data_IF_647962576609
#
_entry.id   IF_647962576609
#
_cell.length_a   1.000
_cell.length_b   1.000
_cell.length_c   1.000
_cell.angle_alpha   90.00
_cell.angle_beta   90.00
_cell.angle_gamma   90.00
#
_symmetry.space_group_name_H-M   'P 1'
#
loop_
_entity.id
_entity.type
_entity.pdbx_description
1 polymer ?
#
# COMPACT_ATOMS: atom_id res chain seq x y z
N UNK A 1 -10.26 2.67 -4.61
CA UNK A 1 -9.54 2.31 -5.08
C UNK A 1 -9.24 2.18 -6.43
N UNK A 2 -8.65 2.89 -7.11
CA UNK A 2 -8.46 2.46 -9.05
C UNK A 2 -7.76 1.17 -8.88
N UNK A 3 -7.61 0.85 -10.35
CA UNK A 3 -7.13 -0.54 -9.87
C UNK A 3 -5.07 -0.11 -10.07
N UNK A 4 -4.77 1.25 -10.87
CA UNK A 4 -3.70 1.64 -10.32
C UNK A 4 -3.38 2.00 -8.83
N UNK A 5 -3.68 2.41 -8.27
CA UNK A 5 -3.48 2.38 -6.55
C UNK A 5 -3.39 1.52 -5.94
N UNK A 6 -4.18 0.71 -6.33
CA UNK A 6 -3.90 -1.05 -5.82
C UNK A 6 -2.36 -1.68 -6.00
N UNK A 7 -2.23 -1.14 -7.65
CA UNK A 7 -1.37 -2.31 -8.03
C UNK A 7 -0.12 -1.14 -7.42
N UNK A 8 -0.17 0.35 -7.21
CA UNK A 8 1.10 0.79 -6.79
C UNK A 8 0.86 0.48 -5.24
N UNK A 9 -0.40 0.49 -4.69
CA UNK A 9 0.46 -0.47 -2.95
C UNK A 9 0.64 -1.37 -3.39
N UNK A 10 0.41 -2.57 -4.29
CA UNK A 10 1.26 -4.03 -4.11
C UNK A 10 2.21 -4.07 -4.73
N UNK A 11 3.00 -2.91 -5.50
CA UNK A 11 4.62 -3.15 -5.64
C UNK A 11 5.32 -2.53 -4.72
N UNK A 12 4.80 -1.28 -3.91
CA UNK A 12 5.02 -1.02 -2.18
C UNK A 12 5.40 -1.82 -1.51
N UNK A 13 4.16 -2.71 -1.54
CA UNK A 13 4.23 -3.73 -0.45
C UNK A 13 5.32 -4.43 -0.57
N UNK A 14 5.67 -5.55 -1.38
CA UNK A 14 6.56 -6.47 -2.16
C UNK A 14 8.19 -5.32 -1.95
N UNK A 15 8.38 -4.32 -2.13
CA UNK A 15 9.53 -3.62 -2.03
C UNK A 15 9.97 -3.47 -0.10
N UNK A 16 8.65 -3.40 0.32
CA UNK A 16 8.68 -3.26 1.70
C UNK A 16 9.27 -4.84 2.43
N UNK A 17 9.28 -5.53 1.85
CA UNK A 17 9.40 -7.06 2.59
C UNK A 17 8.03 -7.56 2.67
N UNK A 18 6.78 -6.83 2.46
CA UNK A 18 5.46 -7.20 3.37
C UNK A 18 5.42 -6.53 5.00
N UNK A 19 5.84 -5.29 5.13
CA UNK A 19 6.02 -4.37 5.90
C UNK A 19 5.34 -3.78 5.71
N UNK A 20 3.98 -4.21 6.40
CA UNK A 20 2.99 -2.95 6.26
C UNK A 20 2.61 -1.82 7.11
N UNK A 21 4.02 -1.25 7.86
CA UNK A 21 3.98 -0.02 8.53
C UNK A 21 4.73 0.79 7.22
N UNK A 22 6.05 -0.07 6.92
CA UNK A 22 6.79 0.87 5.90
C UNK A 22 6.41 0.98 4.74
N UNK A 23 5.79 0.07 3.94
CA UNK A 23 4.67 0.21 2.95
C UNK A 23 3.12 1.35 3.06
N UNK A 24 2.94 0.97 4.08
CA UNK A 24 2.04 2.46 4.15
C UNK A 24 2.59 3.82 4.35
N UNK A 25 3.72 3.59 5.14
CA UNK A 25 4.35 4.89 5.21
C UNK A 25 5.20 5.53 3.73
N UNK A 26 5.47 4.92 3.33
CA UNK A 26 6.30 4.85 2.26
C UNK A 26 5.22 5.45 0.73
N UNK A 27 4.05 4.46 0.67
CA UNK A 27 3.00 4.90 -0.10
C UNK A 27 2.63 6.27 0.13
N UNK A 28 2.35 6.81 1.61
CA UNK A 28 2.26 8.26 1.93
C UNK A 28 2.80 9.52 1.42
N UNK A 29 4.15 8.57 1.69
CA UNK A 29 5.55 9.85 1.55
C UNK A 29 5.40 10.17 -0.27
N UNK A 30 5.03 9.03 -1.39
CA UNK A 30 5.08 8.83 -2.52
C UNK A 30 3.85 9.34 -3.10
N UNK A 31 2.14 9.09 -2.86
CA UNK A 31 1.01 9.71 -2.94
C UNK A 31 0.39 10.70 -1.86
N UNK A 32 0.90 11.68 -1.55
CA UNK A 32 0.41 12.14 -0.31
C UNK A 32 -0.93 12.70 -0.63
N UNK A 33 -1.47 13.05 -1.94
CA UNK A 33 -2.70 13.34 -2.52
C UNK A 33 -3.70 12.24 -2.39
N UNK A 34 -3.37 11.22 -1.91
CA UNK A 34 -4.43 10.19 -2.50
C UNK A 34 -4.79 9.34 -1.38
N UNK A 35 -5.88 8.81 -1.18
CA UNK A 35 -6.48 8.19 -0.22
C UNK A 35 -5.49 7.49 0.76
N UNK A 36 -5.02 7.69 1.85
CA UNK A 36 -4.29 6.76 2.99
C UNK A 36 -5.13 5.27 2.61
N UNK A 37 -4.88 4.32 2.33
CA UNK A 37 -5.16 2.89 3.37
C UNK A 37 -5.25 2.64 4.52
N UNK A 38 -6.61 2.25 5.29
CA UNK A 38 -5.81 1.91 6.46
C UNK A 38 -5.20 0.73 6.86
N UNK A 39 -4.22 0.14 7.92
CA UNK A 39 -3.23 -0.47 8.13
C UNK A 39 -3.88 -2.14 7.11
N UNK A 40 -5.19 -2.40 7.96
CA UNK A 40 -5.48 -3.70 7.41
C UNK A 40 -5.68 -3.86 5.95
N UNK A 41 -5.69 -3.28 5.18
CA UNK A 41 -6.06 -3.16 3.45
C UNK A 41 -4.93 -3.63 3.22
N UNK A 42 -3.50 -3.90 3.30
CA UNK A 42 -2.47 -4.14 2.91
C UNK A 42 -2.25 -5.68 2.87
N UNK A 43 -2.86 -6.35 5.02
CA UNK A 43 -3.03 -6.95 4.79
C UNK A 43 -4.31 -8.35 3.84
N UNK A 44 -5.47 -7.20 3.38
CA UNK A 44 -6.61 -8.20 2.74
C UNK A 44 -5.52 -8.23 1.61
N UNK A 45 -5.13 -7.52 0.78
CA UNK A 45 -4.40 -7.62 -0.45
C UNK A 45 -3.51 -8.10 -0.95
N UNK A 46 -3.03 -9.01 -0.11
CA UNK A 46 -1.86 -9.99 -0.05
C UNK A 46 -3.13 -11.29 0.52
N UNK A 47 -3.81 -11.42 1.16
CA UNK A 47 -4.60 -12.94 1.14
C UNK A 47 -5.06 -13.06 0.16
N UNK A 48 -5.54 -12.95 -0.66
CA UNK A 48 -6.50 -12.99 -1.96
C UNK A 48 -5.58 -13.49 -3.29
#
# INVERSE_FOLDING_TARGET
YGNQELVDMLLIYGECHKNQRRAAALYAERFPERRHPRHGFFHNLCER
#
